data_IF_656459873881
#
_entry.id   IF_656459873881
#
_cell.length_a   1.000
_cell.length_b   1.000
_cell.length_c   1.000
_cell.angle_alpha   90.00
_cell.angle_beta   90.00
_cell.angle_gamma   90.00
#
_symmetry.space_group_name_H-M   'P 1'
#
loop_
_entity.id
_entity.type
_entity.pdbx_description
1 polymer ?
#
# COMPACT_ATOMS: atom_id res chain seq x y z
N UNK A 1 -8.98 -2.06 1.05
CA UNK A 1 -8.05 -1.74 0.03
C UNK A 1 -7.14 -2.89 0.25
N UNK A 2 -6.88 -3.44 -0.86
CA UNK A 2 -5.99 -4.86 -1.30
C UNK A 2 -4.34 -3.66 -1.09
N UNK A 3 -3.39 -4.31 -0.34
CA UNK A 3 -1.87 -4.51 -0.43
C UNK A 3 -1.67 -3.61 -1.80
N UNK A 4 -1.95 -4.43 -2.78
CA UNK A 4 -1.46 -4.50 -4.29
C UNK A 4 -2.33 -3.55 -4.58
N UNK A 5 -3.38 -2.98 -4.70
CA UNK A 5 -3.98 -1.72 -5.21
C UNK A 5 -3.16 -0.53 -4.34
N UNK A 6 -3.14 -0.82 -2.60
CA UNK A 6 -2.26 0.31 -2.40
C UNK A 6 -0.87 0.74 -2.41
N UNK A 7 -0.09 -0.28 -3.29
CA UNK A 7 1.49 0.40 -3.78
C UNK A 7 1.19 0.68 -4.88
N UNK A 8 -0.28 0.50 -5.81
CA UNK A 8 -0.55 0.96 -7.25
C UNK A 8 -0.69 2.61 -7.04
N UNK A 9 -1.58 2.59 -6.16
CA UNK A 9 -2.32 3.95 -5.75
C UNK A 9 -1.30 5.38 -5.18
N UNK A 10 -0.45 4.61 -4.75
CA UNK A 10 0.80 5.35 -3.60
C UNK A 10 1.95 5.66 -4.41
N UNK A 11 2.00 5.12 -5.81
CA UNK A 11 2.63 4.91 -7.13
C UNK A 11 3.98 4.49 -6.59
N UNK A 12 3.67 3.38 -5.56
CA UNK A 12 5.36 2.67 -4.76
C UNK A 12 5.35 1.50 -6.39
N UNK A 13 4.80 1.53 -7.34
CA UNK A 13 4.51 0.56 -8.40
C UNK A 13 4.38 1.13 -9.52
N UNK A 14 4.15 0.87 -10.62
CA UNK A 14 3.49 1.27 -11.63
C UNK A 14 2.05 0.62 -12.17
N UNK A 15 2.74 -0.32 -12.18
CA UNK A 15 1.34 -1.78 -12.63
C UNK A 15 0.65 -2.79 -11.64
N UNK A 16 -0.36 -3.37 -11.69
CA UNK A 16 -0.73 -4.68 -10.43
C UNK A 16 0.51 -5.53 -10.52
N UNK A 17 0.85 -5.61 -12.08
CA UNK A 17 1.83 -6.81 -11.99
C UNK A 17 3.26 -6.38 -11.42
N UNK A 18 3.40 -5.93 -11.39
CA UNK A 18 4.32 -4.95 -11.09
C UNK A 18 4.22 -5.19 -9.38
N UNK A 19 2.90 -4.41 -8.86
CA UNK A 19 2.82 -4.70 -7.12
C UNK A 19 3.22 -6.47 -7.06
N UNK A 20 2.47 -7.70 -8.10
CA UNK A 20 2.28 -8.49 -7.65
C UNK A 20 3.72 -9.56 -7.88
N UNK A 21 5.16 -8.81 -8.17
CA UNK A 21 6.20 -9.42 -8.48
C UNK A 21 6.49 -8.85 -6.87
N UNK A 22 6.69 -7.73 -6.34
CA UNK A 22 7.28 -7.21 -5.47
C UNK A 22 6.80 -7.60 -4.05
N UNK A 23 5.14 -8.09 -3.84
CA UNK A 23 4.93 -8.83 -2.76
C UNK A 23 5.13 -9.81 -2.76
N UNK A 24 5.54 -10.82 -3.60
CA UNK A 24 5.65 -12.31 -3.55
C UNK A 24 6.89 -12.36 -3.56
N UNK A 25 7.81 -11.40 -4.14
CA UNK A 25 9.26 -11.67 -3.52
C UNK A 25 9.78 -11.30 -2.10
N UNK A 26 8.74 -11.00 -1.43
CA UNK A 26 9.20 -10.66 0.04
C UNK A 26 9.36 -8.94 0.32
N UNK A 27 9.46 -7.91 -0.80
CA UNK A 27 9.55 -6.78 -0.68
C UNK A 27 9.49 -5.99 -0.11
N UNK A 28 7.76 -6.40 0.42
CA UNK A 28 6.89 -5.20 0.96
C UNK A 28 6.72 -5.86 2.60
N UNK A 29 6.42 -4.79 3.37
CA UNK A 29 6.19 -4.93 4.79
C UNK A 29 4.93 -4.63 5.12
N UNK A 30 4.29 -5.10 5.78
CA UNK A 30 3.18 -4.39 6.78
C UNK A 30 3.50 -4.59 8.07
N UNK A 31 3.64 -3.40 8.65
CA UNK A 31 3.74 -3.59 10.15
C UNK A 31 4.84 -4.00 10.48
N UNK A 32 6.16 -3.94 9.78
CA UNK A 32 7.10 -4.65 9.45
C UNK A 32 7.45 -5.73 9.55
N UNK A 33 6.37 -6.29 9.11
CA UNK A 33 6.22 -7.88 8.76
C UNK A 33 6.31 -8.41 7.38
N UNK A 34 6.97 -8.72 6.76
CA UNK A 34 7.26 -9.24 5.62
C UNK A 34 5.78 -9.75 4.94
N UNK A 35 5.01 -9.13 4.04
CA UNK A 35 4.17 -9.69 3.72
C UNK A 35 4.26 -10.04 2.27
N UNK A 36 3.84 -11.58 1.64
CA UNK A 36 3.61 -11.92 0.85
C UNK A 36 2.32 -12.59 -0.56
N UNK A 37 1.77 -11.88 0.62
CA UNK A 37 0.09 -12.30 -0.14
C UNK A 37 -0.57 -10.82 -0.58
N UNK A 38 -0.27 -11.06 -1.76
CA UNK A 38 -0.89 -9.51 -2.64
C UNK A 38 -2.29 -9.13 -2.44
N UNK A 39 -3.52 -10.26 -2.12
CA UNK A 39 -4.53 -9.61 -1.45
C UNK A 39 -4.65 -9.60 0.38
N UNK A 40 -3.67 -9.02 0.56
CA UNK A 40 -3.63 -8.58 1.76
C UNK A 40 -4.60 -7.53 2.38
N UNK A 41 -5.70 -7.83 3.19
CA UNK A 41 -6.62 -6.33 3.08
C UNK A 41 -5.92 -5.32 4.30
N UNK A 42 -5.64 -4.78 3.97
CA UNK A 42 -5.36 -3.15 4.79
C UNK A 42 -6.45 -2.63 5.17
N UNK A 43 -5.77 -2.53 6.78
CA UNK A 43 -6.98 -1.19 7.42
C UNK A 43 -6.11 -0.03 7.81
N UNK A 44 -7.12 0.61 8.42
CA UNK A 44 -6.65 2.34 8.49
C UNK A 44 -5.38 2.24 9.61
N UNK A 45 -4.34 2.38 9.72
CA UNK A 45 -3.32 2.74 10.80
C UNK A 45 -2.32 1.72 10.24
N UNK A 46 -2.29 0.71 9.15
CA UNK A 46 -1.52 -0.22 8.98
C UNK A 46 -0.28 0.46 8.54
N UNK A 47 1.16 0.42 8.32
CA UNK A 47 2.48 1.00 7.84
C UNK A 47 2.55 0.04 6.95
N UNK A 48 2.64 0.56 5.83
CA UNK A 48 3.23 -0.28 4.97
C UNK A 48 4.84 0.00 4.08
N UNK A 49 5.19 -0.87 4.20
CA UNK A 49 7.25 -0.57 3.76
C UNK A 49 7.28 -0.68 2.07
N UNK A 50 7.63 -0.07 1.54
CA UNK A 50 8.52 -0.70 0.32
C UNK A 50 9.55 0.20 -0.14
N UNK A 51 11.11 -0.12 -0.74
CA UNK A 51 12.20 0.57 -0.98
C UNK A 51 12.36 1.51 -0.31
N UNK A 52 12.63 1.20 1.34
CA UNK A 52 12.68 2.26 2.22
C UNK A 52 11.67 3.42 2.29
N UNK A 53 10.91 3.19 1.87
CA UNK A 53 9.72 4.13 2.16
C UNK A 53 8.57 3.45 2.63
N UNK A 54 8.08 4.33 3.68
CA UNK A 54 6.94 3.47 4.50
C UNK A 54 5.86 5.06 4.68
N UNK A 55 4.45 3.95 4.25
CA UNK A 55 3.46 4.81 4.37
C UNK A 55 2.54 4.14 5.13
N UNK A 56 1.51 5.05 5.69
CA UNK A 56 0.30 4.84 6.81
C UNK A 56 -1.19 4.83 5.93
N UNK A 57 -1.73 3.92 6.38
CA UNK A 57 -3.05 2.88 5.36
C UNK A 57 -4.16 4.27 5.85
N UNK A 58 -4.30 5.07 5.26
CA UNK A 58 -5.53 6.31 6.03
C UNK A 58 -7.13 6.30 5.25
N UNK A 59 -8.11 6.94 5.46
CA UNK A 59 -9.29 7.02 4.89
C UNK A 59 -8.55 7.97 3.69
N UNK A 60 -8.31 9.14 4.17
CA UNK A 60 -8.04 9.92 3.39
C UNK A 60 -7.23 9.60 1.66
N UNK A 61 -6.72 8.40 1.95
CA UNK A 61 -6.62 7.78 0.36
C UNK A 61 -6.99 7.39 -0.22
N UNK A 62 -7.89 7.33 0.10
CA UNK A 62 -9.15 6.39 -0.88
C UNK A 62 -10.19 7.72 -0.97
N UNK A 63 -9.98 8.99 -0.39
CA UNK A 63 -10.63 10.02 -0.47
C UNK A 63 -10.31 11.06 -1.71
N UNK A 64 -9.18 10.24 -2.41
CA UNK A 64 -8.34 11.55 -2.70
C UNK A 64 -8.34 12.87 -3.09
N UNK A 65 -9.72 12.64 -4.29
CA UNK A 65 -10.53 13.78 -4.44
C UNK A 65 -10.87 14.37 -3.49
N UNK A 66 -11.17 13.85 -2.29
CA UNK A 66 -11.67 14.38 -1.10
C UNK A 66 -10.66 15.65 -0.88
N UNK A 67 -9.99 15.28 -0.63
CA UNK A 67 -8.83 15.90 -0.04
C UNK A 67 -9.36 16.97 1.15
N UNK A 68 -9.04 17.54 1.38
CA UNK A 68 -9.30 18.08 1.72
C UNK A 68 -9.98 18.57 2.59
N UNK A 69 -9.61 18.50 2.12
CA UNK A 69 -10.43 18.98 3.01
C UNK A 69 -10.79 18.84 3.84
N UNK A 70 -10.63 18.81 3.35
CA UNK A 70 -10.59 18.82 4.03
C UNK A 70 -10.58 19.09 4.96
N UNK A 71 -10.55 19.39 4.58
CA UNK A 71 -10.36 19.38 5.00
C UNK A 71 -10.07 18.81 5.46
#
# INVERSE_FOLDING_TARGET
MKLDQFLKWQGLVATGGEAKQRIQRGDVRVNGLIETRRGRRLHNGDAVALDGRELLVTPALRGAGGGPANA
#
